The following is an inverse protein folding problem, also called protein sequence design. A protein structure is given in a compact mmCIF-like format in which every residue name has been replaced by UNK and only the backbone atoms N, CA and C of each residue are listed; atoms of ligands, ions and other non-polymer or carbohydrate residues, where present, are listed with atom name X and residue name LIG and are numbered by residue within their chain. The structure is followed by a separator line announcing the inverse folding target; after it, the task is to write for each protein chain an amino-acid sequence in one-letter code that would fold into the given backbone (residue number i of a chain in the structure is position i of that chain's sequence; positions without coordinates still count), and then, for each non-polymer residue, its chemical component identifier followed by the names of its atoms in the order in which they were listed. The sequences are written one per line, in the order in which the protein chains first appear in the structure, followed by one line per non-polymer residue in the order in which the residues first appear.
data_IF_302775185329
#
_entry.id   IF_302775185329
#
_cell.length_a   1.000
_cell.length_b   1.000
_cell.length_c   1.000
_cell.angle_alpha   90.00
_cell.angle_beta   90.00
_cell.angle_gamma   90.00
#
_symmetry.space_group_name_H-M   'P 1'
#
loop_
_entity.id
_entity.type
_entity.pdbx_description
1 polymer ?
#
# COMPACT_ATOMS: atom_id res chain seq x y z
N UNK A 1 4.34 4.06 4.90
CA UNK A 1 4.79 2.91 4.12
C UNK A 1 3.49 1.81 3.93
N UNK A 2 3.63 0.59 3.31
CA UNK A 2 2.71 -0.21 3.23
C UNK A 2 2.56 -1.18 3.98
N UNK A 3 0.99 -1.64 4.59
CA UNK A 3 0.70 -2.32 5.89
C UNK A 3 -0.03 -3.20 5.37
N UNK A 4 0.18 -4.88 5.81
CA UNK A 4 -0.89 -5.74 5.70
C UNK A 4 -1.31 -5.74 7.31
N UNK A 5 -2.96 -6.48 7.48
CA UNK A 5 -3.06 -7.05 8.83
C UNK A 5 -2.02 -7.75 8.96
N UNK A 6 -1.09 -7.82 10.40
CA UNK A 6 -0.33 -9.17 10.99
C UNK A 6 -0.72 -9.30 12.31
N UNK A 7 -1.15 -10.18 12.61
CA UNK A 7 -0.98 -10.59 14.54
C UNK A 7 0.10 -12.11 14.43
N UNK A 8 1.02 -11.86 15.38
CA UNK A 8 1.95 -13.46 15.39
C UNK A 8 1.10 -14.21 15.91
N UNK A 9 0.10 -14.05 16.79
CA UNK A 9 -0.44 -15.18 17.41
C UNK A 9 -2.28 -15.34 17.05
N UNK A 10 -2.22 -14.41 16.34
CA UNK A 10 -4.35 -14.26 15.60
C UNK A 10 -4.24 -14.26 14.19
N UNK A 11 -2.89 -14.14 13.38
CA UNK A 11 -2.98 -13.79 11.74
C UNK A 11 -3.44 -12.85 11.48
N UNK A 12 -4.61 -12.66 10.46
CA UNK A 12 -5.12 -11.60 9.89
C UNK A 12 -6.04 -10.98 11.01
N UNK A 13 -6.19 -11.10 12.64
CA UNK A 13 -7.19 -10.35 13.12
C UNK A 13 -5.76 -9.97 14.29
N UNK A 14 -5.79 -8.45 13.71
CA UNK A 14 -5.31 -7.88 14.44
C UNK A 14 -5.95 -6.98 15.83
N UNK A 15 -5.48 -7.04 17.31
CA UNK A 15 -5.93 -6.38 18.10
C UNK A 15 -6.06 -5.10 18.10
N UNK A 16 -6.45 -4.18 18.84
CA UNK A 16 -6.57 -2.91 19.52
C UNK A 16 -5.36 -2.20 19.49
N UNK A 17 -4.51 -3.23 20.35
CA UNK A 17 -3.03 -2.74 21.34
C UNK A 17 -2.47 -3.02 20.47
N UNK A 18 -2.47 -4.17 19.19
CA UNK A 18 -1.51 -3.96 18.70
C UNK A 18 -1.27 -2.99 17.26
N UNK A 19 -2.70 -2.80 16.99
CA UNK A 19 -2.86 -1.19 15.86
C UNK A 19 -2.40 -0.48 16.75
N UNK A 20 -2.52 0.31 18.06
CA UNK A 20 -2.08 1.67 18.73
C UNK A 20 -0.66 1.66 18.53
N UNK A 21 0.10 -0.08 18.83
CA UNK A 21 1.30 -0.13 18.86
C UNK A 21 1.81 0.31 17.30
N UNK A 22 1.30 0.13 16.26
CA UNK A 22 1.79 0.15 14.99
C UNK A 22 1.97 1.47 14.52
N UNK A 23 1.10 2.27 15.26
CA UNK A 23 0.40 4.11 14.69
C UNK A 23 1.74 5.01 15.52
N UNK A 24 2.02 4.39 17.26
CA UNK A 24 2.95 4.82 17.96
C UNK A 24 4.49 4.85 17.40
N UNK A 25 4.47 3.41 17.02
CA UNK A 25 6.37 3.47 16.27
C UNK A 25 6.25 3.39 15.03
N UNK A 26 4.95 4.04 13.85
CA UNK A 26 5.09 4.56 12.90
C UNK A 26 5.34 6.27 12.99
N UNK A 27 4.77 6.20 14.06
CA UNK A 27 5.36 8.32 14.75
C UNK A 27 6.82 8.57 15.30
N UNK A 28 6.85 7.58 15.98
CA UNK A 28 8.27 7.28 16.57
C UNK A 28 9.83 7.14 15.40
N UNK A 29 9.08 6.67 14.35
CA UNK A 29 10.36 6.35 13.18
C UNK A 29 10.12 7.13 12.19
N UNK A 30 9.05 8.42 12.33
CA UNK A 30 9.01 9.34 11.40
C UNK A 30 8.12 8.89 10.20
N UNK A 31 7.69 8.06 10.30
CA UNK A 31 6.83 7.47 9.24
C UNK A 31 5.13 8.46 9.10
N UNK A 32 5.01 8.81 8.02
CA UNK A 32 4.25 10.10 8.12
C UNK A 32 2.77 9.71 7.38
N UNK A 33 3.18 8.34 6.35
CA UNK A 33 1.88 8.01 5.91
C UNK A 33 2.06 6.40 5.41
N UNK A 34 0.82 5.77 5.64
CA UNK A 34 0.29 4.18 5.19
C UNK A 34 0.03 4.30 3.79
N UNK A 35 -0.31 3.03 3.18
CA UNK A 35 -1.07 2.81 2.10
C UNK A 35 -1.44 1.35 2.97
N UNK A 36 -2.97 1.03 2.68
CA UNK A 36 -3.95 -0.13 3.15
C UNK A 36 -3.26 -1.35 2.26
N UNK A 37 -2.05 -1.61 2.26
CA UNK A 37 -1.91 -2.81 1.01
C UNK A 37 -2.73 -4.18 1.73
N UNK A 38 -3.32 -5.59 0.33
CA UNK A 38 -4.24 -4.60 -0.35
C UNK A 38 -5.36 -4.70 -0.33
N UNK A 39 -6.34 -3.85 0.88
CA UNK A 39 -7.26 -3.67 1.10
C UNK A 39 -7.79 -3.24 2.16
N UNK A 40 -8.92 -2.56 2.81
CA UNK A 40 -9.27 -1.52 3.48
C UNK A 40 -8.96 -2.17 4.95
N UNK A 41 -8.54 -1.50 6.20
CA UNK A 41 -7.64 -1.89 7.16
C UNK A 41 -9.02 -2.36 8.33
N UNK A 42 -8.61 -2.43 9.36
CA UNK A 42 -10.10 -2.58 10.39
C UNK A 42 -10.36 -1.20 10.68
N UNK A 43 -11.69 -0.84 10.92
CA UNK A 43 -12.05 0.96 11.15
C UNK A 43 -11.17 1.77 11.87
N UNK A 44 -10.62 0.74 13.47
CA UNK A 44 -10.14 1.51 14.56
C UNK A 44 -8.78 1.95 14.22
N UNK A 45 -7.98 1.48 12.99
CA UNK A 45 -6.86 1.64 12.96
C UNK A 45 -6.99 3.25 11.92
N UNK A 46 -8.00 3.51 11.21
CA UNK A 46 -8.72 4.76 10.58
C UNK A 46 -8.74 6.14 11.98
N UNK A 47 -9.46 5.87 12.73
CA UNK A 47 -9.55 6.32 13.71
C UNK A 47 -8.15 6.67 14.72
N UNK A 48 -7.22 5.75 14.73
CA UNK A 48 -5.85 6.00 14.74
C UNK A 48 -4.94 7.03 14.25
N UNK A 49 -5.21 6.73 13.00
CA UNK A 49 -4.70 7.46 11.85
C UNK A 49 -4.67 9.16 12.14
N UNK A 50 -6.36 9.19 12.10
CA UNK A 50 -7.06 10.30 12.07
C UNK A 50 -6.36 11.17 13.85
N UNK A 51 -6.24 10.33 14.79
CA UNK A 51 -5.92 10.90 15.91
C UNK A 51 -4.03 11.15 15.72
N UNK A 52 -3.74 10.86 15.51
CA UNK A 52 -2.06 10.34 15.11
C UNK A 52 -1.51 11.31 13.87
N UNK A 53 -2.20 11.68 13.45
CA UNK A 53 -1.87 12.13 12.25
C UNK A 53 -0.86 11.56 10.79
N UNK A 54 -1.64 10.19 11.02
CA UNK A 54 -0.92 9.73 9.87
C UNK A 54 -1.81 9.78 8.43
N UNK A 55 -1.25 10.38 7.26
CA UNK A 55 -2.19 9.53 6.57
C UNK A 55 -2.26 8.75 5.60
N UNK A 56 -3.44 8.58 4.94
CA UNK A 56 -3.74 7.21 4.34
C UNK A 56 -4.03 7.37 3.14
N UNK A 57 -3.26 6.75 2.53
CA UNK A 57 -3.75 6.17 0.96
C UNK A 57 -4.65 4.42 1.33
N UNK A 58 -6.02 4.98 0.94
CA UNK A 58 -6.93 3.93 1.06
C UNK A 58 -6.90 2.72 0.15
N UNK A 59 -7.18 1.61 0.24
CA UNK A 59 -6.73 0.20 -1.13
C UNK A 59 -8.11 -0.19 -0.96
N UNK A 60 -8.73 -0.26 -2.55
CA UNK A 60 -10.06 -0.95 -2.51
C UNK A 60 -9.36 -2.69 -2.56
N UNK A 61 -10.08 -4.07 -1.81
CA UNK A 61 -10.06 -4.74 -2.20
C UNK A 61 -9.94 -5.69 -3.12
N UNK A 62 -9.04 -5.15 -4.17
CA UNK A 62 -9.18 -5.13 -6.29
C UNK A 62 -7.59 -5.77 -6.33
N UNK A 63 -7.41 -7.26 -6.32
CA UNK A 63 -6.38 -8.34 -6.39
C UNK A 63 -6.45 -9.00 -7.56
N UNK A 64 -5.96 -9.66 -8.77
CA UNK A 64 -6.11 -10.19 -9.36
C UNK A 64 -5.01 -11.05 -10.29
N UNK A 65 -3.43 -10.75 -9.54
CA UNK A 65 -2.25 -10.96 -10.02
C UNK A 65 -1.81 -12.15 -10.82
N UNK A 66 -2.58 -13.35 -10.14
CA UNK A 66 -2.42 -14.77 -10.95
C UNK A 66 -3.45 -14.62 -12.36
N UNK A 67 -4.46 -13.70 -12.48
CA UNK A 67 -5.02 -13.74 -13.85
C UNK A 67 -5.69 -12.15 -14.07
N UNK A 68 -4.75 -11.32 -14.39
CA UNK A 68 -5.11 -10.24 -14.52
C UNK A 68 -6.27 -10.13 -15.81
N UNK A 69 -6.05 -10.57 -16.37
CA UNK A 69 -7.63 -10.38 -17.85
C UNK A 69 -8.65 -9.77 -17.15
N UNK A 70 -8.83 -10.08 -15.76
CA UNK A 70 -10.27 -10.47 -15.26
C UNK A 70 -10.14 -8.83 -15.21
N UNK A 71 -9.52 -8.43 -15.50
CA UNK A 71 -9.76 -6.71 -15.30
C UNK A 71 -10.25 -5.95 -16.63
N UNK A 72 -10.21 -6.66 -17.73
CA UNK A 72 -11.18 -6.63 -18.93
C UNK A 72 -12.24 -6.98 -19.24
N UNK A 73 -12.68 -7.99 -18.37
CA UNK A 73 -14.12 -9.00 -18.46
C UNK A 73 -15.04 -8.35 -18.15
N UNK A 74 -16.08 -8.16 -18.57
CA UNK A 74 -17.13 -7.26 -18.53
C UNK A 74 -17.92 -7.90 -17.71
N UNK A 75 -18.15 -9.33 -17.53
CA UNK A 75 -18.64 -9.91 -16.26
C UNK A 75 -18.50 -9.53 -14.85
N UNK A 76 -17.02 -8.91 -14.65
CA UNK A 76 -16.74 -8.36 -13.32
C UNK A 76 -16.51 -7.11 -13.13
N UNK A 77 -16.78 -6.36 -13.99
CA UNK A 77 -17.02 -4.46 -13.83
C UNK A 77 -18.00 -4.33 -12.33
N UNK A 78 -18.71 -5.35 -12.22
CA UNK A 78 -19.52 -5.09 -10.77
C UNK A 78 -18.38 -5.22 -9.52
N UNK A 79 -17.97 -6.41 -9.67
CA UNK A 79 -17.04 -6.70 -8.47
C UNK A 79 -15.92 -5.54 -8.07
N UNK A 80 -15.09 -5.17 -9.01
CA UNK A 80 -14.14 -4.20 -9.02
C UNK A 80 -15.17 -2.59 -9.02
N UNK A 81 -16.21 -2.35 -9.12
CA UNK A 81 -16.99 -0.93 -8.38
C UNK A 81 -17.37 -1.17 -7.20
N UNK A 82 -17.73 -2.03 -7.16
CA UNK A 82 -18.26 -2.36 -5.71
C UNK A 82 -17.30 -2.26 -4.63
N UNK A 83 -16.28 -2.63 -4.68
CA UNK A 83 -15.41 -2.58 -3.81
C UNK A 83 -14.75 -1.66 -3.68
N UNK A 84 -14.08 -0.44 -4.55
CA UNK A 84 -13.91 0.04 -4.42
C UNK A 84 -15.60 1.66 -4.10
N UNK A 85 -16.16 1.42 -4.51
CA UNK A 85 -17.78 2.44 -3.76
C UNK A 85 -17.77 1.72 -1.89
N UNK A 86 -17.94 0.58 -1.87
CA UNK A 86 -17.92 0.39 -0.62
C UNK A 86 -16.85 0.53 0.40
N UNK A 87 -15.80 0.69 0.56
CA UNK A 87 -14.51 1.51 1.00
C UNK A 87 -15.22 2.83 0.52
N UNK A 88 -15.09 3.58 -0.13
CA UNK A 88 -15.63 5.54 -0.14
C UNK A 88 -16.68 5.61 1.12
N UNK A 89 -17.71 4.81 0.71
CA UNK A 89 -19.27 4.32 1.38
C UNK A 89 -18.59 4.52 3.29
N UNK A 90 -17.79 3.49 2.92
CA UNK A 90 -17.17 2.94 5.01
C UNK A 90 -16.47 4.28 5.04
N UNK A 91 -15.43 4.69 4.45
CA UNK A 91 -14.28 5.50 5.04
C UNK A 91 -14.10 6.85 4.81
N UNK A 92 -14.86 7.69 4.18
CA UNK A 92 -14.83 8.93 3.44
C UNK A 92 -14.88 10.26 4.24
N UNK A 93 -14.82 9.52 5.69
CA UNK A 93 -15.46 10.80 6.95
C UNK A 93 -14.14 10.40 7.51
N UNK A 94 -13.30 9.58 7.37
CA UNK A 94 -11.84 9.71 7.84
C UNK A 94 -11.04 11.10 7.06
N UNK A 95 -10.56 12.10 7.85
CA UNK A 95 -9.54 12.96 7.23
C UNK A 95 -7.98 12.81 7.02
N UNK A 96 -7.85 11.91 8.06
CA UNK A 96 -6.55 10.91 7.62
C UNK A 96 -6.03 10.20 5.84
N UNK A 97 -7.36 9.93 5.58
CA UNK A 97 -7.61 9.55 4.52
C UNK A 97 -7.27 10.68 2.96
N UNK A 98 -5.99 10.22 2.45
CA UNK A 98 -5.74 11.70 1.51
C UNK A 98 -5.87 11.29 -0.10
N UNK A 99 -6.19 9.88 -0.30
CA UNK A 99 -6.07 9.29 -1.65
C UNK A 99 -6.69 7.93 -1.75
N UNK A 100 -7.36 7.43 -2.35
CA UNK A 100 -8.16 6.39 -2.84
C UNK A 100 -7.74 5.33 -3.98
N UNK A 101 -6.73 4.36 -3.61
CA UNK A 101 -6.58 3.41 -4.31
C UNK A 101 -7.23 2.55 -4.77
N UNK A 102 -7.61 2.53 -6.40
CA UNK A 102 -8.58 1.41 -6.88
C UNK A 102 -8.25 -0.17 -6.79
N UNK A 103 -7.03 -0.64 -6.14
CA UNK A 103 -6.59 -2.00 -6.26
C UNK A 103 -5.00 -1.98 -6.33
N UNK A 104 -5.03 -3.39 -6.22
CA UNK A 104 -2.82 -4.07 -6.72
C UNK A 104 -3.15 -4.60 -7.71
N UNK A 105 -2.13 -4.43 -8.47
CA UNK A 105 -1.29 -5.53 -9.79
C UNK A 105 -2.19 -6.20 -10.33
N UNK A 106 -3.29 -5.76 -10.78
CA UNK A 106 -4.55 -6.09 -11.74
C UNK A 106 -4.67 -6.20 -12.70
N UNK A 107 -3.58 -5.61 -13.55
CA UNK A 107 -3.48 -5.12 -14.77
C UNK A 107 -4.01 -3.69 -15.16
N UNK A 108 -4.35 -3.99 -16.68
CA UNK A 108 -4.41 -2.24 -17.03
C UNK A 108 -6.12 -2.56 -17.49
N UNK A 109 -7.09 -2.88 -16.80
CA UNK A 109 -8.27 -3.44 -17.71
C UNK A 109 -9.37 -2.25 -18.10
N UNK A 110 -10.18 -2.09 -18.76
CA UNK A 110 -11.20 -1.02 -18.62
C UNK A 110 -12.21 -0.88 -16.91
N UNK A 111 -12.09 -2.21 -16.13
CA UNK A 111 -12.52 -2.05 -15.12
C UNK A 111 -12.55 -1.29 -14.15
N UNK A 112 -11.05 -0.89 -13.94
CA UNK A 112 -10.34 -0.02 -13.34
C UNK A 112 -10.95 1.59 -13.68
N UNK A 113 -11.16 2.02 -15.34
CA UNK A 113 -11.48 3.13 -15.57
C UNK A 113 -13.36 3.38 -14.54
N UNK A 114 -14.32 2.38 -14.78
CA UNK A 114 -15.64 1.87 -14.19
C UNK A 114 -15.71 2.43 -12.60
N UNK A 115 -14.21 1.66 -11.89
CA UNK A 115 -13.99 1.98 -10.44
C UNK A 115 -13.98 3.51 -10.04
N UNK A 116 -13.06 4.12 -10.87
CA UNK A 116 -12.61 5.32 -10.71
C UNK A 116 -13.23 6.30 -10.88
N UNK A 117 -14.49 6.19 -12.08
CA UNK A 117 -15.74 6.89 -12.15
C UNK A 117 -16.52 6.82 -11.04
N UNK A 118 -16.71 5.56 -10.46
CA UNK A 118 -17.74 5.35 -9.24
C UNK A 118 -17.30 6.19 -7.85
N UNK A 119 -16.02 5.74 -7.54
CA UNK A 119 -15.22 6.54 -6.82
C UNK A 119 -15.72 8.19 -6.98
N UNK A 120 -15.65 8.33 -7.55
CA UNK A 120 -15.58 10.03 -7.92
C UNK A 120 -16.83 10.17 -7.62
N UNK A 121 -17.70 9.85 -8.23
CA UNK A 121 -19.23 9.48 -7.88
C UNK A 121 -19.71 10.02 -6.28
N UNK A 122 -18.74 9.10 -5.88
CA UNK A 122 -19.17 9.28 -4.03
C UNK A 122 -17.95 10.32 -3.26
N UNK A 123 -16.98 10.47 -3.78
CA UNK A 123 -15.96 11.72 -3.83
C UNK A 123 -15.18 12.35 -4.37
N UNK A 124 -15.60 13.49 -5.16
CA UNK A 124 -14.55 14.08 -5.87
C UNK A 124 -13.64 15.02 -5.56
N UNK A 125 -13.84 15.22 -3.86
CA UNK A 125 -12.70 16.04 -3.12
C UNK A 125 -11.19 15.45 -3.33
N UNK A 126 -10.85 13.89 -3.17
CA UNK A 126 -9.80 13.41 -2.99
C UNK A 126 -9.25 12.25 -4.29
N UNK A 127 -7.76 12.40 -4.50
CA UNK A 127 -7.48 11.97 -5.72
C UNK A 127 -7.73 10.68 -5.81
N UNK A 128 -7.30 10.06 -7.05
CA UNK A 128 -7.83 8.31 -7.41
C UNK A 128 -6.49 8.24 -7.69
N UNK A 129 -6.12 6.91 -7.42
CA UNK A 129 -4.83 6.47 -7.32
C UNK A 129 -4.79 4.99 -8.31
N UNK A 130 -4.16 4.20 -8.84
CA UNK A 130 -3.91 2.59 -9.15
C UNK A 130 -2.78 3.16 -10.36
N UNK A 131 -1.80 2.00 -9.64
CA UNK A 131 -0.28 1.92 -10.33
C UNK A 131 -0.17 1.02 -12.14
N UNK A 132 -1.31 0.33 -12.31
CA UNK A 132 -1.42 -0.85 -13.53
C UNK A 132 -1.72 0.23 -14.54
N UNK A 133 -2.78 1.16 -14.42
CA UNK A 133 -3.15 2.08 -15.36
C UNK A 133 -3.22 3.24 -14.81
N UNK A 134 -2.35 4.37 -14.48
CA UNK A 134 -3.10 5.60 -14.36
C UNK A 134 -3.08 6.81 -15.48
N UNK A 135 -3.86 6.10 -16.64
CA UNK A 135 -4.41 7.10 -17.43
C UNK A 135 -5.97 7.11 -16.75
N UNK A 136 -6.37 6.71 -15.69
CA UNK A 136 -7.56 6.40 -15.06
C UNK A 136 -7.67 6.98 -14.03
N UNK A 137 -6.35 7.55 -13.30
CA UNK A 137 -6.59 7.94 -12.15
C UNK A 137 -6.07 9.52 -12.39
N UNK A 138 -6.00 10.32 -11.23
CA UNK A 138 -5.91 11.39 -10.69
C UNK A 138 -4.20 11.63 -10.91
N UNK A 139 -3.61 10.69 -9.94
CA UNK A 139 -2.03 10.27 -10.22
C UNK A 139 -1.33 9.41 -10.94
N UNK A 140 0.00 9.25 -11.40
CA UNK A 140 0.76 8.23 -11.84
C UNK A 140 1.48 7.20 -10.74
N UNK A 141 1.37 6.93 -11.01
CA UNK A 141 2.06 5.43 -10.08
C UNK A 141 3.31 4.53 -10.54
N UNK A 142 4.32 4.21 -9.41
CA UNK A 142 4.77 3.17 -9.72
C UNK A 142 5.26 2.41 -8.81
N UNK A 143 6.04 0.69 -8.93
CA UNK A 143 6.43 0.36 -8.16
C UNK A 143 7.92 0.27 -8.23
N UNK A 144 8.65 0.11 -7.34
CA UNK A 144 10.24 -0.30 -7.00
C UNK A 144 11.20 0.23 -8.36
N UNK A 145 10.72 1.46 -8.98
CA UNK A 145 11.68 2.25 -9.85
C UNK A 145 13.39 2.52 -9.43
N UNK A 146 14.04 2.45 -10.17
CA UNK A 146 15.32 2.74 -9.81
C UNK A 146 15.36 4.64 -9.71
N UNK A 147 16.16 4.76 -9.16
CA UNK A 147 16.66 6.45 -8.44
C UNK A 147 16.68 7.04 -9.63
N UNK A 148 17.48 6.88 -10.46
CA UNK A 148 17.58 7.29 -11.93
C UNK A 148 16.33 7.68 -13.00
N UNK A 149 15.48 6.73 -12.84
CA UNK A 149 14.14 6.54 -13.40
C UNK A 149 13.32 7.49 -12.73
N UNK A 150 13.26 7.56 -10.94
CA UNK A 150 12.33 8.83 -10.82
C UNK A 150 12.80 9.95 -11.07
N UNK A 151 14.16 9.95 -11.04
CA UNK A 151 14.70 11.82 -10.93
C UNK A 151 14.78 12.09 -12.71
N UNK A 152 14.36 11.29 -13.43
CA UNK A 152 13.92 11.37 -14.82
C UNK A 152 12.82 11.94 -14.80
N UNK A 153 11.47 10.96 -14.22
CA UNK A 153 10.42 11.47 -14.12
C UNK A 153 10.01 12.80 -13.45
N UNK A 154 10.56 13.22 -12.63
CA UNK A 154 10.95 14.55 -11.28
C UNK A 154 11.58 15.53 -12.52
N UNK A 155 12.27 15.16 -13.15
CA UNK A 155 12.58 16.42 -14.14
C UNK A 155 11.34 16.54 -15.30
N UNK A 156 11.19 15.60 -16.42
CA UNK A 156 10.03 15.36 -17.19
C UNK A 156 9.27 16.80 -16.97
N UNK A 157 8.56 16.27 -15.33
CA UNK A 157 7.25 17.04 -14.89
C UNK A 157 7.71 18.39 -13.96
N UNK A 158 9.45 18.96 -14.08
CA UNK A 158 9.50 20.35 -13.45
C UNK A 158 9.42 20.82 -14.95
N UNK A 159 9.96 20.44 -15.71
CA UNK A 159 10.31 20.87 -17.41
C UNK A 159 8.68 21.66 -17.74
N UNK A 160 7.60 20.43 -18.07
CA UNK A 160 6.72 20.64 -18.10
C UNK A 160 5.70 21.70 -17.06
N UNK A 161 5.84 21.84 -15.73
CA UNK A 161 5.08 22.60 -15.23
C UNK A 161 6.15 23.96 -15.62
N UNK A 162 7.16 23.87 -15.57
CA UNK A 162 7.62 25.53 -15.76
C UNK A 162 7.55 26.18 -17.32
N UNK A 163 6.87 24.99 -18.35
CA UNK A 163 6.27 25.24 -19.69
C UNK A 163 4.71 25.89 -19.57
N UNK A 164 3.82 25.76 -18.38
CA UNK A 164 2.74 25.75 -17.96
C UNK A 164 1.73 25.00 -18.25
N UNK A 165 2.65 23.76 -18.78
CA UNK A 165 1.66 22.39 -18.35
C UNK A 165 0.78 22.00 -17.28
N UNK A 166 0.07 21.24 -17.30
CA UNK A 166 -0.91 20.69 -16.15
C UNK A 166 0.44 19.05 -16.13
N UNK A 167 0.79 18.63 -14.98
CA UNK A 167 1.02 17.55 -14.12
C UNK A 167 0.37 16.54 -13.48
N UNK A 168 0.43 15.84 -13.45
CA UNK A 168 0.39 14.78 -12.63
C UNK A 168 1.11 14.58 -11.53
N UNK A 169 0.91 14.72 -10.18
CA UNK A 169 1.88 14.05 -9.46
C UNK A 169 2.13 12.40 -9.07
N UNK A 170 2.68 12.39 -8.79
CA UNK A 170 3.75 10.51 -8.90
C UNK A 170 3.85 10.29 -7.57
N UNK A 171 3.51 8.90 -7.13
CA UNK A 171 3.70 8.26 -5.94
C UNK A 171 4.35 6.93 -6.16
N UNK A 172 5.20 6.65 -5.60
CA UNK A 172 5.46 5.24 -5.56
C UNK A 172 5.37 4.32 -4.16
N UNK A 173 3.83 3.83 -5.07
CA UNK A 173 3.12 3.05 -4.09
C UNK A 173 3.80 1.79 -3.73
N UNK A 174 5.24 1.06 -3.87
CA UNK A 174 6.22 0.19 -3.10
C UNK A 174 7.50 0.39 -3.33
N UNK A 175 7.98 0.64 -2.67
CA UNK A 175 9.76 0.79 -2.60
C UNK A 175 10.59 0.12 -1.64
N UNK A 176 12.15 -0.11 -1.77
CA UNK A 176 12.57 -0.60 -0.77
C UNK A 176 12.28 -1.80 0.29
N UNK A 177 12.10 -2.92 -0.87
CA UNK A 177 11.54 -4.21 -0.53
C UNK A 177 12.69 -4.68 0.66
N UNK A 178 11.93 -4.62 1.77
CA UNK A 178 12.36 -4.84 3.13
C UNK A 178 13.37 -6.48 3.46
N UNK A 179 12.93 -7.53 2.28
CA UNK A 179 13.39 -9.16 2.64
C UNK A 179 14.77 -8.67 2.48
N UNK A 180 15.64 -9.63 3.75
CA UNK A 180 16.65 -10.25 3.63
C UNK A 180 17.37 -8.74 4.10
N UNK A 181 19.10 -8.54 3.46
CA UNK A 181 19.90 -7.75 3.34
C UNK A 181 18.81 -6.41 2.58
N UNK A 182 18.18 -5.99 3.06
CA UNK A 182 17.58 -4.50 2.35
C UNK A 182 17.72 -3.37 3.75
N UNK A 183 17.26 -2.32 3.38
CA UNK A 183 17.21 -1.69 2.28
C UNK A 183 18.58 -0.56 1.93
N UNK A 184 18.36 -0.71 0.15
CA UNK A 184 19.78 -0.06 -0.14
C UNK A 184 18.85 1.49 -0.63
N UNK A 185 19.67 2.43 -0.85
CA UNK A 185 19.44 3.56 -1.69
C UNK A 185 18.20 4.55 -1.07
N UNK A 186 18.00 4.18 0.10
CA UNK A 186 16.83 5.15 0.83
C UNK A 186 17.13 6.44 0.97
N UNK A 187 18.08 6.88 1.21
CA UNK A 187 18.75 8.32 1.44
C UNK A 187 18.44 8.88 -0.10
N UNK A 188 18.93 8.31 -1.01
CA UNK A 188 18.55 8.89 -2.39
C UNK A 188 17.25 9.13 -2.94
N UNK A 189 16.41 8.00 -2.63
CA UNK A 189 14.93 7.99 -2.74
C UNK A 189 14.73 9.61 -2.30
N UNK A 190 15.07 9.71 -1.16
CA UNK A 190 14.63 10.86 -0.31
C UNK A 190 14.87 11.98 -0.77
N UNK A 191 16.19 12.16 -0.97
CA UNK A 191 16.68 13.27 -2.01
C UNK A 191 16.21 13.79 -3.25
N UNK A 192 15.72 12.87 -3.32
CA UNK A 192 14.83 12.82 -4.88
C UNK A 192 13.43 13.40 -4.80
N UNK A 193 12.96 12.94 -3.98
CA UNK A 193 11.42 13.30 -3.78
C UNK A 193 11.28 15.14 -2.99
N UNK A 194 12.55 15.23 -2.17
CA UNK A 194 12.74 16.16 -2.08
C UNK A 194 12.86 17.33 -3.55
N UNK A 195 13.47 17.07 -4.08
CA UNK A 195 13.63 17.98 -4.93
C UNK A 195 12.82 18.09 -5.92
N UNK A 196 12.07 17.05 -6.46
CA UNK A 196 11.08 17.63 -7.60
C UNK A 196 9.76 17.58 -6.65
N UNK A 197 8.98 18.55 -6.61
CA UNK A 197 7.60 18.57 -6.08
C UNK A 197 6.47 17.98 -6.99
N UNK A 198 6.24 17.36 -7.25
CA UNK A 198 5.55 16.53 -8.56
C UNK A 198 5.54 14.53 -7.92
N UNK A 199 7.03 14.69 -7.42
CA UNK A 199 6.78 13.50 -6.84
C UNK A 199 6.44 13.52 -5.11
N UNK A 200 5.17 13.10 -5.09
CA UNK A 200 4.84 13.16 -3.65
C UNK A 200 5.56 11.88 -2.57
N UNK A 201 6.55 11.14 -2.59
CA UNK A 201 7.06 10.14 -2.18
C UNK A 201 6.53 8.71 -2.34
N UNK A 202 6.43 7.67 -1.21
CA UNK A 202 6.72 6.49 -1.74
C UNK A 202 6.24 5.75 -0.12
N UNK A 203 5.88 4.78 -0.51
CA UNK A 203 5.33 3.44 0.51
C UNK A 203 6.67 2.37 0.27
N UNK A 204 7.55 2.10 1.74
CA UNK A 204 8.42 0.96 1.54
C UNK A 204 7.44 -0.29 1.59
N UNK A 205 8.11 -1.08 1.28
CA UNK A 205 7.10 -2.59 1.06
C UNK A 205 8.17 -3.16 2.45
N UNK A 206 7.62 -3.85 3.36
CA UNK A 206 6.48 -3.67 4.39
C UNK A 206 6.18 -2.77 5.80
N UNK A 207 5.45 -2.65 6.26
CA UNK A 207 5.64 -2.36 7.47
C UNK A 207 6.09 -3.72 8.74
N UNK A 208 5.76 -5.05 8.86
CA UNK A 208 6.01 -5.45 9.86
C UNK A 208 6.36 -7.09 8.90
N UNK A 209 7.30 -7.86 9.25
CA UNK A 209 7.19 -9.07 8.95
C UNK A 209 6.01 -9.80 8.90
N UNK A 210 5.75 -10.90 8.30
CA UNK A 210 4.03 -11.90 8.34
C UNK A 210 4.03 -12.90 8.58
N UNK A 211 4.47 -12.85 9.98
CA UNK A 211 4.97 -14.61 10.52
C UNK A 211 3.95 -15.20 11.55
N UNK A 212 3.39 -16.02 11.97
CA UNK A 212 2.89 -16.94 12.66
C UNK A 212 4.10 -17.50 13.60
N UNK A 213 3.30 -16.97 15.12
CA UNK A 213 3.67 -17.63 16.63
C UNK A 213 3.44 -18.95 16.20
N UNK A 214 4.26 -20.02 16.21
CA UNK A 214 3.99 -21.46 16.68
C UNK A 214 5.10 -21.93 17.74
N UNK A 215 4.53 -22.90 18.28
CA UNK A 215 5.53 -23.11 19.44
C UNK A 215 6.51 -24.32 18.88
N UNK A 216 7.62 -24.08 19.75
CA UNK A 216 8.72 -25.30 19.73
C UNK A 216 8.02 -26.64 19.34
N UNK A 217 8.82 -27.87 18.67
CA UNK A 217 7.96 -29.10 18.73
C UNK A 217 8.04 -29.70 19.82
N UNK A 218 8.88 -29.30 21.01
CA UNK A 218 9.00 -29.87 22.38
C UNK A 218 8.37 -28.59 22.96
N UNK A 219 7.62 -27.34 22.67
CA UNK A 219 7.41 -27.00 23.96
C UNK A 219 7.51 -25.81 24.67
N UNK A 220 9.12 -25.69 24.48
CA UNK A 220 9.84 -25.10 25.60
C UNK A 220 9.94 -23.71 24.71
N UNK A 221 9.77 -22.94 23.66
CA UNK A 221 9.91 -21.43 23.55
C UNK A 221 8.72 -21.52 22.21
N UNK A 222 8.92 -20.40 21.19
CA UNK A 222 8.38 -20.78 20.06
C UNK A 222 9.42 -19.79 19.25
N UNK A 223 8.52 -19.88 17.75
CA UNK A 223 9.08 -19.31 16.47
C UNK A 223 8.36 -18.70 15.63
N UNK A 224 9.04 -17.79 14.64
CA UNK A 224 7.94 -16.84 14.00
C UNK A 224 7.99 -18.05 12.43
N UNK A 225 6.98 -18.47 11.78
CA UNK A 225 6.66 -19.32 11.28
C UNK A 225 5.93 -18.75 10.07
N UNK A 226 6.38 -18.87 8.55
CA UNK A 226 6.07 -18.42 7.31
C UNK A 226 5.83 -19.60 6.06
N UNK A 227 5.15 -19.52 5.24
CA UNK A 227 5.51 -20.22 4.33
C UNK A 227 6.24 -21.82 4.04
N UNK A 228 5.39 -23.15 3.61
CA UNK A 228 6.35 -24.13 4.37
C UNK A 228 6.31 -24.76 5.39
N UNK A 229 6.68 -23.68 6.15
CA UNK A 229 6.43 -24.13 8.10
C UNK A 229 5.30 -25.11 8.52
N UNK A 230 4.12 -24.89 7.89
CA UNK A 230 2.53 -25.54 8.12
C UNK A 230 2.61 -27.15 7.07
N UNK A 231 3.72 -27.11 6.33
CA UNK A 231 3.31 -28.46 5.70
C UNK A 231 2.69 -28.32 3.99
N UNK A 232 2.41 -26.80 4.00
CA UNK A 232 1.75 -25.90 2.56
C UNK A 232 2.86 -26.58 1.49
N UNK A 233 1.60 -26.60 0.04
CA UNK A 233 2.09 -26.81 -1.14
C UNK A 233 0.89 -26.10 -1.97
N UNK A 234 1.58 -25.17 -2.81
CA UNK A 234 2.34 -24.56 -2.71
C UNK A 234 2.55 -23.19 -1.86
N UNK A 235 3.72 -22.82 -1.81
CA UNK A 235 4.06 -21.16 -0.90
C UNK A 235 5.03 -21.00 -1.50
N UNK A 236 5.23 -19.47 -0.79
CA UNK A 236 6.60 -18.63 -1.54
C UNK A 236 7.61 -18.36 -0.50
N UNK A 237 7.40 -19.72 0.65
CA UNK A 237 8.42 -19.05 1.34
C UNK A 237 9.00 -18.24 2.43
N UNK A 238 9.98 -17.82 2.52
CA UNK A 238 9.85 -16.23 3.49
C UNK A 238 9.86 -15.12 2.62
N UNK A 239 9.19 -15.05 1.57
CA UNK A 239 8.17 -13.49 0.70
C UNK A 239 7.75 -13.21 1.63
N UNK A 240 6.67 -13.24 2.79
CA UNK A 240 6.55 -13.14 3.69
C UNK A 240 7.01 -11.91 4.64
N UNK A 241 8.24 -11.78 4.94
CA UNK A 241 9.18 -11.52 6.06
C UNK A 241 10.48 -10.47 5.38
N UNK A 242 9.18 -9.13 5.13
CA UNK A 242 9.78 -8.21 4.18
C UNK A 242 9.41 -6.84 5.05
N UNK A 243 9.25 -7.21 6.44
CA UNK A 243 9.36 -5.79 7.37
C UNK A 243 10.13 -5.12 7.72
N UNK A 244 10.17 -3.87 7.77
CA UNK A 244 11.29 -2.91 8.18
C UNK A 244 11.46 -3.43 9.74
N UNK A 245 10.12 -4.08 10.56
CA UNK A 245 10.08 -4.11 12.01
C UNK A 245 9.67 -5.47 11.62
N UNK A 246 10.22 -6.35 12.92
CA UNK A 246 9.29 -7.90 13.26
C UNK A 246 8.45 -7.75 13.14
N UNK A 247 7.61 -9.26 12.99
CA UNK A 247 5.81 -9.52 13.52
C UNK A 247 5.69 -9.06 14.76
N UNK A 248 6.39 -9.33 16.31
CA UNK A 248 5.91 -8.55 17.13
C UNK A 248 6.53 -7.68 17.67
N UNK A 249 6.71 -6.74 16.51
CA UNK A 249 6.54 -4.78 16.81
C UNK A 249 8.49 -4.72 17.07
N UNK A 250 9.44 -5.25 17.69
CA UNK A 250 10.35 -5.37 17.97
C UNK A 250 11.68 -4.52 16.78
#
# INVERSE_FOLDING_TARGET
VDRHDNSPPNGRTVSKEEMEKDVQLMKSLNINAVRTSHYPNNPYFYDLCDRYGIYVLSEANVECHGLMALSNEPSWVKAFTERSENMVRRYKNHPSIVMWSLGNESGNGINFKSAAEAVKKLDNTRPTHYEGNSSYCDVTSSMYPDVQWLESVGKERLQKSQNGETVKPHVVCEYAHAMGNAIGNFKEYWETYERYPALVGGFIWDWVDQSIKMPTPDGSDYYMAFGGDFGDTPNDGNFCTNGVIFSDRT
#
